data_IF_466257579176
#
_entry.id   IF_466257579176
#
_cell.length_a   1.000
_cell.length_b   1.000
_cell.length_c   1.000
_cell.angle_alpha   90.00
_cell.angle_beta   90.00
_cell.angle_gamma   90.00
#
_symmetry.space_group_name_H-M   'P 1'
#
loop_
_entity.id
_entity.type
_entity.pdbx_description
1 polymer ?
#
# COMPACT_ATOMS: atom_id res chain seq x y z
N UNK A 1 -0.15 8.26 20.48
CA UNK A 1 1.17 7.81 19.37
C UNK A 1 1.83 9.32 18.49
N UNK A 2 2.46 10.09 18.54
CA UNK A 2 2.94 10.94 17.98
C UNK A 2 4.19 11.52 18.18
N UNK A 3 5.05 10.49 18.57
CA UNK A 3 6.77 10.91 18.29
C UNK A 3 7.07 9.92 18.05
N UNK A 4 7.36 9.88 16.20
CA UNK A 4 8.36 9.61 15.62
C UNK A 4 8.41 10.01 14.13
N UNK A 5 8.72 11.35 13.83
CA UNK A 5 8.53 11.76 12.65
C UNK A 5 9.35 12.89 13.36
N UNK A 6 10.68 13.13 12.79
CA UNK A 6 11.62 14.13 12.75
C UNK A 6 11.25 14.92 12.45
N UNK A 7 10.56 16.26 13.31
CA UNK A 7 10.21 18.14 12.72
C UNK A 7 10.38 18.17 11.21
N UNK A 8 11.62 17.99 10.46
CA UNK A 8 12.73 18.28 9.95
C UNK A 8 12.17 17.60 8.38
N UNK A 9 10.89 16.62 8.19
CA UNK A 9 10.54 15.28 7.76
C UNK A 9 9.31 15.98 6.82
N UNK A 10 9.26 17.00 6.21
CA UNK A 10 8.19 18.32 6.12
C UNK A 10 7.80 17.07 4.77
N UNK A 11 8.78 16.60 4.11
CA UNK A 11 8.62 15.48 2.77
C UNK A 11 7.28 14.56 3.24
N UNK A 12 7.61 13.21 4.22
CA UNK A 12 6.95 12.43 5.06
C UNK A 12 5.70 13.08 5.76
N UNK A 13 5.93 13.77 6.04
CA UNK A 13 4.25 14.40 6.39
C UNK A 13 3.64 14.94 5.33
N UNK A 14 4.20 15.82 4.36
CA UNK A 14 3.55 15.72 3.51
C UNK A 14 2.74 14.61 2.73
N UNK A 15 3.54 13.83 2.73
CA UNK A 15 3.19 12.22 1.92
C UNK A 15 2.02 11.63 3.35
N UNK A 16 2.48 11.44 4.17
CA UNK A 16 0.98 11.07 5.10
C UNK A 16 0.01 11.97 5.17
N UNK A 17 -0.01 12.87 5.11
CA UNK A 17 -0.89 13.84 4.55
C UNK A 17 -1.47 13.68 3.35
N UNK A 18 -0.94 13.33 2.18
CA UNK A 18 -1.79 13.48 1.04
C UNK A 18 -2.11 12.30 0.94
N UNK A 19 -2.20 10.91 1.41
CA UNK A 19 -2.04 9.57 1.33
C UNK A 19 -3.31 9.54 2.37
N UNK A 20 -3.45 10.07 3.59
CA UNK A 20 -4.24 9.86 4.29
C UNK A 20 -5.58 10.77 3.79
N UNK A 21 -5.25 11.61 3.00
CA UNK A 21 -6.46 12.42 2.72
C UNK A 21 -7.84 11.47 1.74
N UNK A 22 -7.28 10.12 1.02
CA UNK A 22 -7.83 9.37 0.21
C UNK A 22 -7.88 8.13 0.75
N UNK A 23 -7.22 7.73 2.29
CA UNK A 23 -7.44 6.81 2.55
C UNK A 23 -8.79 6.05 3.26
N UNK A 24 -9.46 5.57 2.75
CA UNK A 24 -10.54 4.63 3.12
C UNK A 24 -10.76 4.70 4.91
N UNK A 25 -11.71 5.55 5.13
CA UNK A 25 -12.22 5.61 6.86
C UNK A 25 -13.52 4.88 7.02
N UNK A 26 -14.40 4.65 5.97
CA UNK A 26 -15.47 4.04 6.37
C UNK A 26 -15.87 2.39 6.45
N UNK A 27 -14.38 1.97 6.04
CA UNK A 27 -14.40 0.20 6.41
C UNK A 27 -13.07 0.03 6.93
N UNK A 28 -13.32 -0.98 8.08
CA UNK A 28 -11.87 -1.10 8.48
C UNK A 28 -11.08 -2.52 7.62
N UNK A 29 -9.90 -2.14 7.81
CA UNK A 29 -9.19 -2.73 6.72
C UNK A 29 -7.50 -3.12 7.47
N UNK A 30 -6.96 -3.88 7.02
CA UNK A 30 -5.45 -4.21 7.23
C UNK A 30 -4.74 -2.97 6.27
N UNK A 31 -3.85 -2.33 6.51
CA UNK A 31 -3.22 -0.95 5.85
C UNK A 31 -1.55 -1.32 5.48
N UNK A 32 -1.07 -1.76 4.21
CA UNK A 32 0.32 -2.24 3.97
C UNK A 32 0.83 -0.97 3.73
N UNK A 33 1.13 -0.05 4.92
CA UNK A 33 1.79 1.27 4.16
C UNK A 33 3.34 1.60 4.03
N UNK A 34 4.10 0.12 4.15
CA UNK A 34 5.18 0.27 3.75
C UNK A 34 5.83 -1.20 3.37
N UNK A 35 6.31 -1.49 2.09
CA UNK A 35 7.14 -2.72 1.91
C UNK A 35 8.14 -2.18 0.86
N UNK A 36 9.36 -2.92 1.32
CA UNK A 36 10.54 -2.96 0.64
C UNK A 36 11.23 -4.16 0.17
N UNK A 37 12.14 -4.09 -0.62
CA UNK A 37 12.99 -5.03 -0.93
C UNK A 37 13.95 -4.50 -1.25
N UNK A 38 15.51 -4.67 -0.48
CA UNK A 38 16.56 -4.15 -1.28
C UNK A 38 16.80 -4.34 -3.07
N UNK A 39 17.11 -3.35 -3.70
CA UNK A 39 17.45 -3.18 -5.15
C UNK A 39 17.96 -4.20 -5.57
N UNK A 40 19.10 -5.00 -5.22
CA UNK A 40 19.90 -6.33 -5.94
C UNK A 40 18.95 -7.26 -5.81
N UNK A 41 18.19 -7.36 -4.74
CA UNK A 41 17.12 -8.84 -4.15
C UNK A 41 15.45 -8.69 -5.05
N UNK A 42 15.22 -7.67 -5.90
CA UNK A 42 13.92 -7.71 -6.69
C UNK A 42 14.10 -8.29 -7.43
N UNK A 43 12.84 -8.56 -8.00
CA UNK A 43 12.68 -9.48 -9.13
C UNK A 43 12.48 -11.27 -8.44
N UNK A 44 13.24 -11.45 -7.59
CA UNK A 44 12.43 -12.96 -7.04
C UNK A 44 12.03 -12.88 -6.60
N UNK A 45 10.94 -12.70 -6.49
CA UNK A 45 9.54 -12.45 -5.55
C UNK A 45 9.28 -12.06 -4.08
N UNK A 46 10.89 -12.05 -3.51
CA UNK A 46 10.42 -11.34 -2.21
C UNK A 46 9.30 -10.63 -2.01
N UNK A 47 9.22 -9.43 -2.53
CA UNK A 47 7.98 -8.44 -2.49
C UNK A 47 6.79 -8.94 -2.65
N UNK A 48 6.62 -9.98 -3.33
CA UNK A 48 4.88 -11.24 -3.35
C UNK A 48 4.59 -11.91 -2.32
N UNK A 49 6.25 -12.70 -1.76
CA UNK A 49 5.95 -13.77 -0.41
C UNK A 49 5.42 -12.75 0.61
N UNK A 50 5.89 -11.58 0.99
CA UNK A 50 6.06 -10.64 1.85
C UNK A 50 4.35 -10.07 2.20
N UNK A 51 3.94 -9.99 1.17
CA UNK A 51 2.69 -9.72 0.78
C UNK A 51 1.77 -10.71 0.73
N UNK A 52 1.70 -11.90 -0.08
CA UNK A 52 1.23 -13.11 0.77
C UNK A 52 0.39 -13.46 2.28
N UNK A 53 1.71 -13.35 2.85
CA UNK A 53 1.31 -13.83 4.48
C UNK A 53 0.50 -12.94 5.11
N UNK A 54 0.45 -11.56 4.87
CA UNK A 54 -0.75 -10.62 4.94
C UNK A 54 -2.01 -11.03 4.69
N UNK A 55 -2.27 -11.42 3.45
CA UNK A 55 -3.32 -11.83 2.38
C UNK A 55 -3.92 -12.29 2.79
N UNK A 56 -3.61 -14.27 3.34
CA UNK A 56 -4.04 -15.27 3.85
C UNK A 56 -4.38 -14.74 5.57
N UNK A 57 -3.60 -13.94 5.99
CA UNK A 57 -4.22 -13.53 7.14
C UNK A 57 -5.53 -12.76 7.24
N UNK A 58 -5.31 -11.97 5.92
CA UNK A 58 -7.00 -10.95 5.78
C UNK A 58 -7.98 -11.90 5.16
N UNK A 59 -7.49 -12.85 4.64
CA UNK A 59 -8.59 -13.79 3.75
C UNK A 59 -9.46 -14.52 4.79
N UNK A 60 -7.98 -15.00 5.88
CA UNK A 60 -8.86 -16.05 7.26
C UNK A 60 -9.54 -15.67 7.94
N UNK A 61 -9.26 -13.63 8.23
CA UNK A 61 -9.76 -12.88 9.32
C UNK A 61 -11.40 -12.35 8.84
N UNK A 62 -11.06 -12.26 7.18
CA UNK A 62 -12.78 -11.10 6.63
C UNK A 62 -12.11 -10.20 6.38
N UNK A 63 -11.25 -9.71 6.67
CA UNK A 63 -10.98 -8.42 6.36
C UNK A 63 -10.02 -8.02 5.42
N UNK A 64 -10.29 -7.15 4.78
CA UNK A 64 -9.75 -6.34 3.74
C UNK A 64 -8.19 -5.33 3.79
N UNK A 65 -7.57 -5.70 2.71
CA UNK A 65 -6.36 -4.78 2.27
C UNK A 65 -6.51 -3.75 1.40
N UNK A 66 -5.34 -2.42 2.02
CA UNK A 66 -5.84 -1.48 1.32
C UNK A 66 -3.88 -1.24 1.31
N UNK A 67 -3.50 -0.31 -0.07
CA UNK A 67 -2.37 0.32 -0.21
C UNK A 67 -2.48 1.01 -1.11
N UNK A 68 -1.34 1.71 -1.51
CA UNK A 68 -0.89 2.63 -2.37
C UNK A 68 0.47 2.12 -3.06
N UNK A 69 0.05 1.65 -4.64
CA UNK A 69 1.35 1.53 -5.30
C UNK A 69 2.30 2.88 -5.75
N UNK A 70 3.51 2.85 -5.82
CA UNK A 70 4.24 4.21 -6.09
C UNK A 70 4.84 4.43 -7.44
N UNK A 71 4.65 2.96 -8.05
CA UNK A 71 5.05 2.95 -9.86
C UNK A 71 4.23 1.79 -10.63
N UNK A 72 3.88 1.73 -11.81
CA UNK A 72 3.53 1.07 -12.45
C UNK A 72 3.83 -0.70 -12.46
N UNK A 73 4.87 -0.78 -12.39
CA UNK A 73 5.63 -2.08 -12.11
C UNK A 73 5.04 -2.70 -10.63
N UNK A 74 5.19 -2.27 -9.65
CA UNK A 74 4.33 -2.21 -8.03
C UNK A 74 2.90 -2.28 -8.18
N UNK A 75 2.08 -1.54 -8.94
CA UNK A 75 0.84 -1.68 -9.54
C UNK A 75 0.36 -2.60 -10.00
N UNK A 76 1.30 -4.03 -11.26
CA UNK A 76 0.50 -4.48 -11.73
C UNK A 76 1.22 -5.76 -10.90
N UNK A 77 1.80 -5.89 -10.05
CA UNK A 77 2.33 -6.57 -8.68
C UNK A 77 0.76 -6.98 -8.18
N UNK A 78 0.56 -5.91 -7.13
CA UNK A 78 -0.49 -6.12 -6.48
C UNK A 78 -1.94 -6.19 -7.38
N UNK A 79 -2.08 -6.34 -8.63
CA UNK A 79 -3.00 -6.46 -9.31
C UNK A 79 -3.05 -7.86 -9.46
N UNK A 80 -1.98 -8.45 -9.57
CA UNK A 80 -2.03 -10.14 -9.60
C UNK A 80 -2.22 -10.76 -8.34
N UNK A 81 -2.05 -9.99 -7.51
CA UNK A 81 -2.58 -10.45 -5.76
C UNK A 81 -3.86 -9.93 -5.62
N UNK A 82 -4.64 -9.37 -6.40
CA UNK A 82 -5.72 -9.61 -6.62
C UNK A 82 -6.44 -7.72 -6.29
N UNK A 83 -5.60 -7.32 -5.66
CA UNK A 83 -5.99 -5.64 -5.51
C UNK A 83 -6.46 -4.83 -6.77
N UNK A 84 -7.54 -3.86 -6.74
CA UNK A 84 -8.13 -3.06 -7.63
C UNK A 84 -7.65 -1.71 -7.32
N UNK A 85 -7.32 -1.17 -8.70
CA UNK A 85 -7.22 0.51 -8.59
C UNK A 85 -8.47 1.11 -8.51
N UNK A 86 -8.19 2.39 -7.39
CA UNK A 86 -9.78 2.96 -6.75
C UNK A 86 -10.34 4.06 -7.41
N UNK A 87 -9.75 4.44 -8.95
CA UNK A 87 -10.12 5.18 -9.64
C UNK A 87 -9.30 6.30 -10.14
N UNK A 88 -8.04 6.76 -8.96
CA UNK A 88 -7.97 8.20 -8.65
C UNK A 88 -6.39 8.34 -8.18
N UNK A 89 -5.56 8.73 -8.81
CA UNK A 89 -4.22 8.92 -8.28
C UNK A 89 -3.85 10.17 -7.65
N UNK A 90 -2.79 9.82 -6.35
CA UNK A 90 -2.12 10.87 -5.03
C UNK A 90 -0.92 11.14 -5.92
N UNK A 91 -1.51 12.74 -6.59
CA UNK A 91 0.33 12.95 -7.03
C UNK A 91 0.83 13.76 -6.04
N UNK A 92 1.77 12.86 -5.89
CA UNK A 92 3.24 13.56 -4.88
C UNK A 92 3.73 14.57 -5.46
N UNK A 93 4.01 15.56 -4.55
CA UNK A 93 4.72 16.97 -5.09
C UNK A 93 6.49 16.40 -5.45
N UNK A 94 6.99 16.76 -6.40
CA UNK A 94 8.57 16.34 -7.00
C UNK A 94 8.44 14.53 -6.45
N UNK A 95 7.49 13.43 -6.68
CA UNK A 95 7.37 12.38 -6.64
C UNK A 95 6.83 11.65 -7.43
N UNK A 96 6.60 10.20 -7.33
CA UNK A 96 5.75 9.33 -8.11
C UNK A 96 4.44 9.65 -7.92
N UNK A 97 3.49 9.40 -8.77
CA UNK A 97 1.73 9.11 -8.76
C UNK A 97 1.37 7.49 -7.81
N UNK A 98 0.94 8.34 -6.79
CA UNK A 98 0.58 6.84 -5.96
C UNK A 98 -1.09 6.76 -6.46
N UNK A 99 -1.09 4.90 -6.23
CA UNK A 99 -2.31 4.36 -7.01
C UNK A 99 -2.83 3.78 -5.42
N UNK A 100 -3.86 4.01 -4.93
CA UNK A 100 -4.51 3.66 -4.51
C UNK A 100 -5.34 2.83 -4.34
N UNK A 101 -5.65 1.22 -3.82
CA UNK A 101 -5.66 0.16 -4.31
C UNK A 101 -6.42 -0.79 -3.27
N UNK A 102 -7.50 -1.25 -3.28
CA UNK A 102 -8.43 -2.25 -2.64
C UNK A 102 -8.30 -3.36 -3.07
N UNK A 103 -8.31 -4.60 -2.13
CA UNK A 103 -8.27 -5.95 -2.03
C UNK A 103 -9.98 -6.68 -1.44
N UNK A 104 -10.79 -7.12 -1.78
CA UNK A 104 -11.48 -7.87 -0.45
C UNK A 104 -11.01 -9.41 -0.19
N UNK A 105 -11.22 -9.94 1.14
CA UNK A 105 -10.44 -11.12 1.26
C UNK A 105 -11.18 -12.01 0.50
N UNK A 106 -10.66 -12.87 -0.05
CA UNK A 106 -10.91 -14.01 -0.50
C UNK A 106 -11.85 -15.28 0.14
N UNK A 107 -12.98 -15.57 0.08
CA UNK A 107 -13.62 -16.89 0.85
C UNK A 107 -13.16 -17.94 0.51
N UNK A 108 -11.53 -18.94 0.88
CA UNK A 108 -11.81 -20.11 0.45
C UNK A 108 -13.20 -21.17 0.70
#
# INVERSE_FOLDING_TARGET
>A
MRETADPGNERAELVGRLTGAVHPHDRAHEYLLMIGVPPERQGEGLGAALIDEVLQRCDREGVPAYLEASNERSRGLYERLGFTFMGRTVDLPDGPSMWPMWREPRSS
#
